data_IF_186304413590
#
_entry.id   IF_186304413590
#
_cell.length_a   1.000
_cell.length_b   1.000
_cell.length_c   1.000
_cell.angle_alpha   90.00
_cell.angle_beta   90.00
_cell.angle_gamma   90.00
#
_symmetry.space_group_name_H-M   'P 1'
#
loop_
_entity.id
_entity.type
_entity.pdbx_description
1 polymer ?
#
# COMPACT_ATOMS: atom_id res chain seq x y z
N UNK A 1 40.15 58.24 -37.06
CA UNK A 1 39.23 57.90 -37.39
C UNK A 1 38.89 56.65 -36.34
N UNK A 2 38.34 56.71 -35.22
CA UNK A 2 38.31 55.70 -34.42
C UNK A 2 36.66 54.87 -34.53
N UNK A 3 36.94 53.33 -34.90
CA UNK A 3 35.50 53.03 -35.43
C UNK A 3 34.56 52.70 -33.56
N UNK A 4 33.74 53.41 -33.42
CA UNK A 4 33.10 52.98 -32.20
C UNK A 4 32.57 51.78 -32.15
N UNK A 5 32.82 51.02 -31.17
CA UNK A 5 32.17 49.45 -31.39
C UNK A 5 30.59 49.65 -30.92
N UNK A 6 30.17 48.76 -31.76
CA UNK A 6 28.97 48.64 -31.47
C UNK A 6 28.37 47.57 -30.87
N UNK A 7 28.47 47.82 -29.12
CA UNK A 7 27.86 47.10 -28.14
C UNK A 7 26.50 46.46 -27.87
N UNK A 8 25.88 47.05 -29.10
CA UNK A 8 24.20 46.87 -28.82
C UNK A 8 24.06 45.50 -29.63
N UNK A 9 25.09 45.20 -30.74
CA UNK A 9 24.90 43.89 -31.23
C UNK A 9 25.66 42.54 -30.08
N UNK A 10 26.47 42.71 -29.49
CA UNK A 10 27.54 41.82 -28.47
C UNK A 10 26.48 41.79 -27.60
N UNK A 11 25.48 42.92 -26.92
CA UNK A 11 24.78 42.30 -26.11
C UNK A 11 23.24 41.84 -26.29
N UNK A 12 22.89 41.81 -27.78
CA UNK A 12 21.94 41.28 -28.00
C UNK A 12 22.82 39.45 -28.25
N UNK A 13 23.75 39.09 -28.62
CA UNK A 13 24.21 37.59 -29.03
C UNK A 13 24.48 37.10 -28.06
N UNK A 14 24.77 37.97 -26.57
CA UNK A 14 24.63 37.52 -25.23
C UNK A 14 23.22 36.93 -24.85
N UNK A 15 22.75 37.68 -24.95
CA UNK A 15 21.30 37.78 -24.32
C UNK A 15 20.22 36.53 -25.41
N UNK A 16 20.48 36.38 -26.08
CA UNK A 16 19.94 35.10 -27.22
C UNK A 16 20.84 33.44 -26.76
N UNK A 17 22.31 34.12 -26.15
CA UNK A 17 22.86 32.43 -26.08
C UNK A 17 22.44 32.31 -24.63
N UNK A 18 22.14 33.41 -23.44
CA UNK A 18 21.44 33.10 -22.49
C UNK A 18 19.76 32.61 -22.45
N UNK A 19 19.29 32.76 -23.41
CA UNK A 19 17.79 32.47 -23.30
C UNK A 19 17.94 31.18 -24.01
N UNK A 20 18.85 30.89 -24.96
CA UNK A 20 18.77 29.74 -25.02
C UNK A 20 19.45 28.42 -24.59
N UNK A 21 20.40 28.66 -23.60
CA UNK A 21 20.88 28.28 -22.47
C UNK A 21 19.86 27.93 -21.21
N UNK A 22 19.10 28.57 -20.73
CA UNK A 22 17.94 28.70 -20.56
C UNK A 22 16.60 28.19 -21.02
N UNK A 23 16.81 27.75 -22.41
CA UNK A 23 15.65 27.38 -23.23
C UNK A 23 16.36 25.47 -22.52
N UNK A 24 17.19 25.25 -23.25
CA UNK A 24 18.25 24.10 -22.87
C UNK A 24 17.93 23.24 -21.78
N UNK A 25 18.20 24.25 -20.22
CA UNK A 25 18.40 24.00 -19.06
C UNK A 25 16.45 23.57 -19.04
N UNK A 26 15.67 23.99 -19.37
CA UNK A 26 13.96 23.32 -19.23
C UNK A 26 14.01 22.23 -19.71
N UNK A 27 14.29 21.71 -20.67
CA UNK A 27 14.20 20.45 -21.21
C UNK A 27 15.19 19.46 -20.62
N UNK A 28 16.36 19.27 -20.41
CA UNK A 28 17.52 18.73 -19.66
C UNK A 28 16.88 18.15 -18.16
N UNK A 29 16.18 19.17 -17.48
CA UNK A 29 15.83 19.13 -15.89
C UNK A 29 14.88 18.19 -15.25
N UNK A 30 14.27 18.06 -16.77
CA UNK A 30 12.63 16.98 -16.10
C UNK A 30 13.28 15.61 -16.13
N UNK A 31 14.34 15.28 -17.67
CA UNK A 31 14.65 14.12 -17.55
C UNK A 31 15.97 13.72 -16.82
N UNK A 32 16.46 14.63 -16.06
CA UNK A 32 17.70 14.46 -14.74
C UNK A 32 17.03 14.33 -13.43
N UNK A 33 16.05 14.74 -13.43
CA UNK A 33 14.73 14.27 -12.12
C UNK A 33 13.67 13.30 -12.83
N UNK A 34 13.84 12.73 -13.55
CA UNK A 34 12.42 11.68 -14.23
C UNK A 34 12.25 10.68 -12.77
N UNK A 35 11.27 11.01 -12.04
CA UNK A 35 10.98 10.15 -10.82
C UNK A 35 10.74 8.31 -10.85
N UNK A 36 11.24 7.93 -10.52
CA UNK A 36 11.16 6.38 -10.60
C UNK A 36 9.18 6.43 -9.77
N UNK A 37 8.50 6.13 -11.17
CA UNK A 37 7.44 5.87 -10.21
C UNK A 37 7.23 4.74 -9.13
N UNK A 38 7.30 5.31 -8.07
CA UNK A 38 7.09 4.16 -6.93
C UNK A 38 5.49 3.38 -7.00
N UNK A 39 5.47 2.00 -7.02
CA UNK A 39 4.28 1.35 -7.52
C UNK A 39 3.48 1.51 -6.57
N UNK A 40 2.22 1.96 -6.73
CA UNK A 40 1.24 2.21 -5.60
C UNK A 40 0.29 1.15 -5.74
N UNK A 41 0.54 0.24 -5.16
CA UNK A 41 -0.15 -1.24 -4.80
C UNK A 41 0.01 -1.74 -3.27
N UNK A 42 -0.39 -2.81 -3.21
CA UNK A 42 0.17 -4.25 -1.94
C UNK A 42 1.29 -4.39 -2.48
N UNK A 43 2.44 -4.42 -1.56
CA UNK A 43 3.64 -4.28 -1.83
C UNK A 43 4.25 -5.88 -1.82
N UNK A 44 3.32 -6.47 -1.62
CA UNK A 44 3.37 -8.45 -1.40
C UNK A 44 3.40 -9.20 -2.63
N UNK A 45 4.68 -10.02 -3.26
CA UNK A 45 4.94 -10.79 -4.23
C UNK A 45 3.52 -11.90 -4.28
N UNK A 46 3.46 -12.18 -3.28
CA UNK A 46 1.95 -13.65 -3.31
C UNK A 46 1.58 -13.05 -1.92
N UNK A 47 0.38 -13.49 -2.24
CA UNK A 47 -0.91 -13.95 -0.67
C UNK A 47 -1.14 -15.92 -0.96
N UNK A 48 -1.15 -16.48 -0.03
CA UNK A 48 -1.40 -18.12 0.06
C UNK A 48 -2.51 -17.59 1.41
N UNK A 49 -3.56 -18.45 0.83
CA UNK A 49 -4.57 -18.57 1.63
C UNK A 49 -4.43 -20.66 1.39
N UNK A 50 -4.63 -20.41 3.26
CA UNK A 50 -4.90 -22.29 3.48
C UNK A 50 -6.00 -21.76 4.71
N UNK A 51 -6.54 -23.16 5.04
CA UNK A 51 -7.79 -23.75 6.12
C UNK A 51 -6.98 -23.83 7.03
N UNK A 52 -7.01 -23.39 8.87
CA UNK A 52 -6.41 -24.26 9.74
C UNK A 52 -7.99 -24.04 10.43
N UNK A 53 -8.23 -25.16 10.88
CA UNK A 53 -9.72 -25.52 11.77
C UNK A 53 -9.20 -25.21 13.17
N UNK A 54 -8.37 -25.69 13.87
CA UNK A 54 -8.03 -25.05 15.23
C UNK A 54 -7.42 -23.80 15.17
N UNK A 55 -7.94 -22.73 16.39
CA UNK A 55 -8.13 -21.78 16.86
C UNK A 55 -6.60 -21.88 17.17
N UNK A 56 -6.66 -22.66 18.23
CA UNK A 56 -5.06 -23.23 19.23
C UNK A 56 -3.86 -22.47 18.37
N UNK A 57 -3.94 -23.46 17.13
CA UNK A 57 -2.86 -23.71 16.12
C UNK A 57 -2.61 -22.18 15.49
N UNK A 58 -3.72 -21.31 15.55
CA UNK A 58 -3.61 -20.48 14.61
C UNK A 58 -2.92 -18.95 15.54
N UNK A 59 -3.47 -19.35 16.09
CA UNK A 59 -2.90 -18.37 17.71
C UNK A 59 -1.68 -18.50 17.97
N UNK A 60 -1.50 -19.92 18.24
CA UNK A 60 0.30 -20.18 17.66
C UNK A 60 0.74 -20.16 16.45
N UNK A 61 0.70 -20.08 15.32
CA UNK A 61 1.63 -19.43 14.09
C UNK A 61 1.19 -17.93 13.75
N UNK A 62 0.40 -17.32 15.00
CA UNK A 62 0.23 -15.75 14.70
C UNK A 62 1.30 -15.57 15.18
N UNK A 63 1.50 -15.92 16.72
CA UNK A 63 2.40 -15.51 17.16
C UNK A 63 3.82 -16.00 17.24
N UNK A 64 3.96 -16.49 16.00
CA UNK A 64 5.49 -17.21 15.50
C UNK A 64 5.97 -16.60 14.44
N UNK A 65 5.11 -15.87 13.39
CA UNK A 65 4.60 -15.31 12.65
C UNK A 65 4.94 -16.53 11.36
N UNK A 66 4.34 -17.35 11.37
CA UNK A 66 4.16 -18.04 10.23
C UNK A 66 2.80 -18.06 9.54
N UNK A 67 1.61 -17.10 9.83
CA UNK A 67 0.71 -16.55 9.27
C UNK A 67 1.09 -14.92 9.69
N UNK A 68 0.40 -14.08 8.77
CA UNK A 68 0.15 -12.56 8.89
C UNK A 68 -1.00 -12.11 9.86
N UNK A 69 -2.01 -12.73 8.83
CA UNK A 69 -4.00 -12.43 9.56
C UNK A 69 -4.36 -13.58 9.11
N UNK A 70 -5.33 -13.52 10.26
CA UNK A 70 -6.20 -14.48 10.63
C UNK A 70 -7.71 -13.44 10.30
N UNK A 71 -9.18 -13.81 9.60
CA UNK A 71 -9.64 -12.70 9.11
C UNK A 71 -10.86 -13.52 9.22
N UNK A 72 -11.09 -14.51 10.66
CA UNK A 72 -12.34 -15.17 10.85
C UNK A 72 -12.17 -14.94 12.50
N UNK A 73 -13.04 -15.49 13.14
CA UNK A 73 -13.55 -14.90 14.29
C UNK A 73 -13.27 -16.00 15.86
N UNK A 74 -12.02 -15.43 16.56
CA UNK A 74 -11.83 -16.41 17.46
C UNK A 74 -13.00 -16.60 18.78
N UNK A 75 -13.14 -17.80 19.19
CA UNK A 75 -14.19 -18.51 20.10
C UNK A 75 -14.02 -18.33 21.49
N UNK A 76 -13.12 -18.67 21.36
CA UNK A 76 -12.21 -18.87 23.23
C UNK A 76 -11.67 -18.01 23.49
N UNK A 77 -12.42 -17.64 24.72
CA UNK A 77 -11.95 -16.49 25.48
C UNK A 77 -10.59 -16.42 25.90
N UNK A 78 -9.75 -17.53 26.17
CA UNK A 78 -9.06 -17.45 26.85
C UNK A 78 -7.63 -17.25 25.61
N UNK A 79 -7.66 -17.68 24.34
CA UNK A 79 -7.16 -17.05 23.44
C UNK A 79 -7.50 -15.85 22.40
N UNK A 80 -8.87 -15.17 22.70
CA UNK A 80 -8.89 -13.93 22.50
C UNK A 80 -7.93 -12.95 23.84
N UNK A 81 -8.26 -13.34 25.49
CA UNK A 81 -7.00 -12.63 26.06
C UNK A 81 -5.57 -12.97 25.43
N UNK A 82 -5.00 -13.80 25.11
CA UNK A 82 -3.92 -14.24 24.68
C UNK A 82 -3.70 -12.99 23.44
N UNK A 83 -4.25 -12.94 22.65
CA UNK A 83 -4.29 -12.31 21.56
C UNK A 83 -4.03 -10.45 22.27
N UNK A 84 -5.36 -10.32 23.25
CA UNK A 84 -5.32 -8.51 23.40
C UNK A 84 -4.47 -8.40 24.25
N UNK A 85 -3.58 -9.41 25.13
CA UNK A 85 -2.22 -8.97 25.84
C UNK A 85 -0.99 -9.29 25.03
N UNK A 86 -1.50 -9.67 24.06
CA UNK A 86 -0.36 -9.78 22.97
C UNK A 86 0.47 -8.55 22.74
N UNK A 87 2.20 -8.35 22.94
CA UNK A 87 2.62 -6.89 22.47
C UNK A 87 2.71 -7.22 20.93
N UNK A 88 2.58 -8.04 20.21
CA UNK A 88 2.77 -8.89 19.30
C UNK A 88 1.82 -8.71 17.62
N UNK A 89 0.68 -8.73 18.04
CA UNK A 89 -0.68 -8.93 17.79
C UNK A 89 -1.07 -7.79 17.81
N UNK A 90 -1.70 -7.15 16.27
CA UNK A 90 -3.46 -6.03 16.67
C UNK A 90 -3.72 -7.24 16.60
N UNK A 91 -5.50 -6.91 17.06
CA UNK A 91 -6.64 -7.03 16.47
C UNK A 91 -8.00 -5.68 16.17
N UNK A 92 -8.92 -6.12 15.55
CA UNK A 92 -10.23 -5.17 15.50
C UNK A 92 -11.20 -6.27 15.30
N UNK A 93 -12.01 -5.42 15.66
CA UNK A 93 -13.53 -5.85 15.65
C UNK A 93 -14.52 -5.40 15.06
N UNK A 94 -14.56 -6.19 14.57
CA UNK A 94 -15.76 -6.20 13.23
C UNK A 94 -17.10 -6.46 13.40
N UNK A 95 -18.54 -6.12 13.30
CA UNK A 95 -19.32 -6.17 13.22
C UNK A 95 -20.37 -6.24 11.86
N UNK A 96 -21.21 -7.22 11.54
CA UNK A 96 -22.06 -7.78 10.30
C UNK A 96 -22.42 -9.21 10.21
N UNK A 97 -21.93 -10.09 10.70
CA UNK A 97 -22.62 -11.57 11.21
C UNK A 97 -23.97 -11.33 11.94
N UNK A 98 -24.83 -12.47 11.81
CA UNK A 98 -25.37 -12.61 12.96
C UNK A 98 -25.67 -14.49 12.60
N UNK A 99 -25.89 -15.05 13.97
CA UNK A 99 -26.64 -16.58 14.01
C UNK A 99 -28.06 -16.11 13.74
N UNK A 100 -28.23 -17.21 13.08
CA UNK A 100 -29.97 -17.26 12.70
C UNK A 100 -30.02 -18.57 13.32
N UNK A 101 -31.75 -18.64 13.53
CA UNK A 101 -32.33 -19.83 14.18
C UNK A 101 -33.33 -19.84 12.91
N UNK A 102 -32.99 -20.29 11.78
CA UNK A 102 -33.93 -20.87 10.58
C UNK A 102 -35.19 -22.14 10.66
N UNK A 103 -36.16 -22.29 10.51
CA UNK A 103 -36.91 -23.26 10.89
C UNK A 103 -36.71 -23.48 8.77
N UNK A 104 -36.92 -24.72 8.60
CA UNK A 104 -37.53 -25.55 7.64
C UNK A 104 -39.04 -25.70 7.41
N UNK A 105 -40.24 -24.45 6.86
CA UNK A 105 -41.58 -24.73 6.91
C UNK A 105 -42.11 -25.90 5.98
N UNK A 106 -41.18 -26.63 5.24
CA UNK A 106 -41.76 -27.46 4.26
C UNK A 106 -42.42 -28.79 5.38
N UNK A 107 -43.15 -29.28 4.64
CA UNK A 107 -43.87 -30.55 4.86
C UNK A 107 -42.87 -31.65 4.55
N UNK A 108 -41.93 -32.74 5.57
CA UNK A 108 -41.60 -33.53 5.37
C UNK A 108 -42.23 -34.88 5.36
N UNK A 109 -41.86 -35.51 4.43
CA UNK A 109 -42.92 -36.67 4.13
C UNK A 109 -42.16 -38.10 5.44
N UNK A 110 -41.59 -38.09 5.84
CA UNK A 110 -40.68 -38.74 6.45
C UNK A 110 -39.50 -37.66 7.09
N UNK A 111 -39.60 -37.97 8.58
CA UNK A 111 -38.54 -37.40 9.64
C UNK A 111 -37.04 -38.07 9.58
#
# INVERSE_FOLDING_TARGET
MVKMKNYGEEAKMVALFAISVLLVLQIVMPLAFAQETIPQGPWVDEIVFFEEPSEDKVVDMLLKGDVDIYLYNIRDPKLFETIRNSPNLAYKVSFGMYNELTFNPAEFKTG
#
